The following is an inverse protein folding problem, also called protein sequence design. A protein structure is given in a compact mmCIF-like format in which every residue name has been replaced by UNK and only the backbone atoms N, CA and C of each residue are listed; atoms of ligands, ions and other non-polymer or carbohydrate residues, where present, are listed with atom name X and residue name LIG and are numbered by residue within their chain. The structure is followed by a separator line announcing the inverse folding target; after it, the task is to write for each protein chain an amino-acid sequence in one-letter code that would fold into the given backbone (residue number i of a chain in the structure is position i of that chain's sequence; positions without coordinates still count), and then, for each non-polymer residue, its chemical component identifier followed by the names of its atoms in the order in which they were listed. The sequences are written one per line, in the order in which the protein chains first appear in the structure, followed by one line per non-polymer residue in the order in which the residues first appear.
data_IF_290945869145
#
_entry.id   IF_290945869145
#
_cell.length_a   1.000
_cell.length_b   1.000
_cell.length_c   1.000
_cell.angle_alpha   90.00
_cell.angle_beta   90.00
_cell.angle_gamma   90.00
#
_symmetry.space_group_name_H-M   'P 1'
#
loop_
_entity.id
_entity.type
_entity.pdbx_description
1 polymer ?
#
# COMPACT_ATOMS: atom_id res chain seq x y z
N UNK A 1 23.38 -16.25 -78.59
CA UNK A 1 23.42 -16.75 -78.18
C UNK A 1 24.85 -17.48 -77.22
N UNK A 2 25.31 -17.67 -76.23
CA UNK A 2 24.95 -16.46 -75.04
C UNK A 2 26.04 -15.98 -74.84
N UNK A 3 25.44 -14.45 -73.96
CA UNK A 3 24.88 -14.37 -72.75
C UNK A 3 25.90 -15.13 -71.10
N UNK A 4 26.86 -13.49 -70.57
CA UNK A 4 27.07 -13.94 -69.13
C UNK A 4 27.79 -12.34 -69.01
N UNK A 5 27.51 -11.19 -68.93
CA UNK A 5 26.46 -10.66 -67.10
C UNK A 5 27.33 -11.27 -66.14
N UNK A 6 28.07 -9.99 -65.59
CA UNK A 6 27.51 -9.59 -64.43
C UNK A 6 27.20 -10.16 -63.17
N UNK A 7 27.97 -10.23 -61.63
CA UNK A 7 28.09 -8.86 -61.45
C UNK A 7 29.12 -9.13 -59.75
N UNK A 8 29.36 -8.52 -59.56
CA UNK A 8 29.86 -7.93 -57.15
C UNK A 8 29.86 -9.01 -56.77
N UNK A 9 30.95 -9.38 -55.73
CA UNK A 9 31.10 -9.51 -54.46
C UNK A 9 30.30 -8.34 -53.62
N UNK A 10 29.41 -8.68 -53.01
CA UNK A 10 28.75 -8.06 -52.36
C UNK A 10 28.75 -8.81 -50.92
N UNK A 11 30.24 -8.18 -49.95
CA UNK A 11 30.02 -8.79 -48.48
C UNK A 11 28.80 -8.56 -47.55
N UNK A 12 28.05 -8.99 -47.34
CA UNK A 12 26.77 -8.99 -46.38
C UNK A 12 27.25 -9.32 -45.08
N UNK A 13 27.21 -8.21 -44.23
CA UNK A 13 27.62 -7.95 -42.67
C UNK A 13 26.08 -8.73 -42.49
N UNK A 14 26.40 -9.50 -41.69
CA UNK A 14 25.08 -10.50 -40.88
C UNK A 14 25.56 -9.96 -39.52
N UNK A 15 25.31 -8.60 -39.25
CA UNK A 15 24.83 -8.57 -37.91
C UNK A 15 23.59 -8.84 -36.90
N UNK A 16 24.14 -9.99 -36.52
CA UNK A 16 23.01 -10.59 -35.47
C UNK A 16 22.68 -9.61 -34.30
N UNK A 17 21.62 -9.15 -34.53
CA UNK A 17 21.11 -8.13 -33.67
C UNK A 17 20.23 -9.45 -32.69
N UNK A 18 20.86 -9.47 -31.19
CA UNK A 18 20.36 -10.59 -30.25
C UNK A 18 19.51 -9.39 -29.63
N UNK A 19 18.25 -9.13 -30.07
CA UNK A 19 16.95 -8.35 -29.34
C UNK A 19 17.02 -8.89 -28.18
N UNK A 20 17.18 -8.43 -27.32
CA UNK A 20 17.08 -8.80 -25.85
C UNK A 20 15.40 -8.53 -25.46
N UNK A 21 14.76 -9.70 -25.99
CA UNK A 21 13.52 -10.00 -25.50
C UNK A 21 13.04 -10.46 -24.03
N UNK A 22 14.13 -10.02 -23.31
CA UNK A 22 13.89 -10.24 -21.81
C UNK A 22 13.78 -8.96 -20.73
N UNK A 23 13.00 -7.69 -21.22
CA UNK A 23 13.41 -6.61 -20.48
C UNK A 23 12.06 -6.35 -20.16
N UNK A 24 10.95 -7.13 -20.05
CA UNK A 24 9.59 -6.75 -19.68
C UNK A 24 8.91 -7.46 -18.38
N UNK A 25 9.77 -8.44 -18.09
CA UNK A 25 9.08 -9.05 -16.32
C UNK A 25 10.05 -8.75 -15.32
N UNK A 26 10.68 -7.61 -15.96
CA UNK A 26 12.11 -7.50 -14.81
C UNK A 26 11.69 -6.64 -13.33
N UNK A 27 10.08 -6.36 -13.19
CA UNK A 27 9.91 -5.37 -11.45
C UNK A 27 8.77 -6.11 -11.54
N UNK A 28 7.85 -7.02 -11.48
CA UNK A 28 6.64 -6.84 -10.57
C UNK A 28 7.08 -7.13 -8.99
N UNK A 29 6.06 -6.32 -8.57
CA UNK A 29 6.02 -6.37 -7.17
C UNK A 29 5.63 -8.01 -6.60
N UNK A 30 4.90 -8.54 -7.22
CA UNK A 30 4.76 -10.12 -6.64
C UNK A 30 4.96 -11.14 -8.17
N UNK A 31 5.75 -12.17 -7.88
CA UNK A 31 5.56 -13.38 -8.76
C UNK A 31 5.61 -14.69 -8.47
N UNK A 32 5.06 -15.55 -8.80
CA UNK A 32 4.47 -17.24 -8.39
C UNK A 32 5.64 -18.08 -8.35
N UNK A 33 6.04 -18.51 -7.54
CA UNK A 33 7.19 -19.81 -7.53
C UNK A 33 6.35 -21.01 -7.28
N UNK A 34 6.58 -22.09 -8.23
CA UNK A 34 6.06 -23.61 -7.82
C UNK A 34 7.38 -24.42 -7.37
N UNK A 35 7.22 -25.21 -6.31
CA UNK A 35 8.37 -26.19 -5.91
C UNK A 35 7.46 -27.46 -5.87
N UNK A 36 7.94 -28.27 -5.97
CA UNK A 36 7.62 -30.27 -6.16
C UNK A 36 8.01 -30.94 -5.36
N UNK A 37 6.91 -31.64 -4.15
CA UNK A 37 7.96 -32.64 -3.23
C UNK A 37 8.24 -33.90 -4.15
N UNK A 38 8.47 -35.03 -3.51
CA UNK A 38 9.25 -36.26 -4.01
C UNK A 38 8.54 -36.63 -4.40
N UNK A 39 7.24 -36.63 -4.02
CA UNK A 39 6.26 -37.80 -4.90
C UNK A 39 4.95 -36.38 -6.02
N UNK A 40 5.96 -35.70 -6.23
CA UNK A 40 5.47 -35.06 -7.78
C UNK A 40 4.48 -33.80 -7.68
N UNK A 41 3.93 -33.33 -5.70
CA UNK A 41 2.89 -32.62 -5.65
C UNK A 41 3.36 -31.04 -6.05
N UNK A 42 2.68 -29.97 -6.56
CA UNK A 42 3.25 -28.99 -6.08
C UNK A 42 2.93 -27.88 -4.99
N UNK A 43 4.16 -27.30 -5.05
CA UNK A 43 2.90 -26.46 -3.67
C UNK A 43 3.58 -24.80 -4.07
N UNK A 44 2.85 -24.14 -4.16
CA UNK A 44 2.54 -22.85 -4.55
C UNK A 44 2.77 -21.61 -3.87
N UNK A 45 4.36 -20.65 -4.10
CA UNK A 45 4.23 -19.86 -3.18
C UNK A 45 4.01 -18.27 -3.88
N UNK A 46 3.91 -16.86 -3.43
CA UNK A 46 4.38 -16.00 -3.91
C UNK A 46 5.67 -15.29 -2.66
N UNK A 47 6.28 -14.62 -3.93
CA UNK A 47 7.23 -13.72 -3.68
C UNK A 47 7.07 -12.46 -3.66
N UNK A 48 6.63 -11.89 -2.77
CA UNK A 48 6.57 -10.09 -2.78
C UNK A 48 7.96 -9.34 -2.61
N UNK A 49 8.12 -8.67 -3.10
CA UNK A 49 9.47 -7.95 -3.21
C UNK A 49 9.14 -6.70 -3.26
N UNK A 50 7.42 -5.93 -3.09
CA UNK A 50 7.60 -5.00 -1.99
C UNK A 50 7.35 -5.04 -0.37
N UNK A 51 7.12 -4.11 0.48
CA UNK A 51 6.90 -3.35 1.53
C UNK A 51 5.57 -3.46 1.46
N UNK A 52 4.95 -3.22 0.82
CA UNK A 52 2.96 -3.13 1.10
C UNK A 52 2.76 -4.48 0.48
N UNK A 53 1.73 -5.04 1.44
CA UNK A 53 1.12 -6.31 1.35
C UNK A 53 0.47 -6.25 -0.11
N UNK A 54 -0.01 -7.78 -0.54
CA UNK A 54 -1.24 -8.00 -1.35
C UNK A 54 -1.57 -8.96 -1.39
N UNK A 55 -2.91 -8.97 -2.07
CA UNK A 55 -3.75 -10.10 -1.82
C UNK A 55 -3.45 -10.71 -3.91
N UNK A 56 -2.93 -12.23 -3.29
CA UNK A 56 -2.96 -12.73 -4.62
C UNK A 56 -4.07 -13.69 -4.70
N UNK A 57 -4.88 -13.57 -5.82
CA UNK A 57 -5.67 -14.78 -6.80
C UNK A 57 -4.65 -15.23 -7.48
N UNK A 58 -5.13 -16.93 -7.62
CA UNK A 58 -4.68 -17.79 -8.13
C UNK A 58 -6.06 -18.65 -8.60
N UNK A 59 -6.00 -18.16 -9.86
CA UNK A 59 -7.00 -18.91 -11.12
C UNK A 59 -6.55 -20.46 -11.61
N UNK A 60 -6.81 -21.65 -11.45
CA UNK A 60 -6.62 -22.81 -12.25
C UNK A 60 -7.70 -23.15 -13.01
N UNK A 61 -7.74 -22.94 -13.97
CA UNK A 61 -7.79 -23.27 -15.66
C UNK A 61 -8.31 -24.54 -16.07
N UNK A 62 -7.04 -25.33 -15.34
CA UNK A 62 -7.33 -27.10 -15.05
C UNK A 62 -6.09 -27.70 -14.40
N UNK A 63 -6.33 -28.42 -13.73
CA UNK A 63 -6.01 -30.01 -13.07
C UNK A 63 -6.07 -30.86 -13.11
N UNK A 64 -5.34 -31.65 -13.40
CA UNK A 64 -5.04 -33.23 -14.03
C UNK A 64 -4.17 -34.14 -12.48
N UNK A 65 -4.79 -35.25 -11.93
CA UNK A 65 -3.94 -36.13 -11.36
C UNK A 65 -3.79 -35.32 -9.95
N UNK A 66 -5.04 -34.21 -9.40
CA UNK A 66 -5.73 -33.94 -8.10
C UNK A 66 -6.90 -33.59 -8.21
N UNK A 67 -7.64 -33.27 -7.54
CA UNK A 67 -8.63 -31.89 -7.45
C UNK A 67 -8.40 -30.64 -7.49
N UNK A 68 -9.00 -29.78 -8.26
CA UNK A 68 -8.58 -28.30 -8.21
C UNK A 68 -8.89 -27.74 -6.93
N UNK A 69 -8.07 -26.99 -6.58
CA UNK A 69 -8.41 -25.90 -4.87
C UNK A 69 -9.78 -25.40 -5.07
N UNK A 70 -10.19 -25.43 -3.45
CA UNK A 70 -11.29 -25.29 -3.50
C UNK A 70 -11.75 -23.95 -2.62
N UNK A 71 -11.48 -22.80 -2.85
CA UNK A 71 -12.15 -22.14 -3.56
C UNK A 71 -11.56 -22.18 -4.68
N UNK A 72 -11.65 -21.86 -5.83
CA UNK A 72 -11.22 -21.44 -7.27
C UNK A 72 -11.65 -20.38 -7.89
N UNK A 73 -11.07 -18.79 -7.79
CA UNK A 73 -10.05 -18.51 -7.85
C UNK A 73 -9.46 -18.78 -5.95
N UNK A 74 -8.16 -19.17 -5.83
CA UNK A 74 -7.45 -19.30 -4.38
C UNK A 74 -7.22 -17.96 -4.34
N UNK A 75 -7.51 -16.93 -2.85
CA UNK A 75 -6.88 -16.14 -2.30
C UNK A 75 -6.31 -16.03 -1.66
N UNK A 76 -4.67 -15.43 -1.55
CA UNK A 76 -4.31 -15.28 0.05
C UNK A 76 -3.46 -14.00 0.23
N UNK A 77 -3.22 -13.20 1.65
CA UNK A 77 -2.13 -12.18 1.43
C UNK A 77 -0.97 -12.52 1.13
N UNK A 78 -0.29 -11.99 0.96
CA UNK A 78 1.46 -12.04 0.44
C UNK A 78 2.07 -10.66 1.19
N UNK A 79 2.16 -10.98 1.95
CA UNK A 79 3.45 -9.52 2.97
C UNK A 79 5.10 -10.29 2.23
N UNK A 80 5.48 -9.24 2.39
CA UNK A 80 7.00 -8.97 2.00
C UNK A 80 7.86 -10.34 2.20
N UNK A 81 8.47 -10.53 1.63
CA UNK A 81 9.24 -12.12 1.35
C UNK A 81 8.30 -13.22 1.20
N UNK A 82 8.54 -14.26 0.91
CA UNK A 82 8.03 -15.67 0.30
C UNK A 82 7.18 -15.86 1.05
N UNK A 83 5.76 -15.97 1.03
CA UNK A 83 4.57 -16.43 1.39
C UNK A 83 4.02 -18.06 0.74
N UNK A 84 3.83 -19.05 1.63
CA UNK A 84 3.36 -19.73 1.10
C UNK A 84 1.60 -19.89 0.67
N UNK A 85 1.32 -20.35 -0.12
CA UNK A 85 0.19 -20.42 -0.84
C UNK A 85 -0.88 -21.42 -0.45
N UNK A 86 -0.76 -22.23 -1.48
CA UNK A 86 -1.65 -23.81 -1.36
C UNK A 86 -0.43 -25.09 -1.86
N UNK A 87 -0.90 -26.18 -1.58
CA UNK A 87 -0.30 -27.25 -2.13
C UNK A 87 -2.09 -28.02 -2.52
N UNK A 88 -1.29 -28.82 -3.74
CA UNK A 88 -2.07 -29.36 -4.82
C UNK A 88 -1.78 -31.11 -4.86
N UNK A 89 -2.55 -31.61 -3.69
CA UNK A 89 -2.40 -33.07 -3.76
C UNK A 89 -3.02 -33.72 -4.50
N UNK A 90 -2.53 -35.26 -5.19
CA UNK A 90 -2.69 -36.04 -5.25
C UNK A 90 -4.12 -36.49 -5.27
N UNK A 91 -5.10 -37.05 -6.47
CA UNK A 91 -6.37 -37.91 -6.44
C UNK A 91 -5.62 -39.35 -6.95
N UNK A 92 -6.26 -39.81 -5.66
CA UNK A 92 -5.94 -41.51 -5.92
C UNK A 92 -4.71 -42.12 -6.30
N UNK A 93 -4.31 -43.13 -6.63
CA UNK A 93 -2.55 -43.94 -6.76
C UNK A 93 -1.77 -43.69 -8.20
N UNK A 94 -1.86 -42.36 -8.32
CA UNK A 94 -1.30 -42.13 -9.65
C UNK A 94 0.11 -41.63 -9.46
N UNK A 95 1.06 -42.06 -10.23
CA UNK A 95 2.40 -42.24 -10.12
C UNK A 95 2.96 -40.85 -10.90
N UNK A 96 1.83 -40.82 -11.67
CA UNK A 96 2.48 -39.26 -12.72
C UNK A 96 2.86 -37.85 -11.45
N UNK A 97 3.01 -36.84 -11.80
CA UNK A 97 3.00 -35.69 -11.91
C UNK A 97 1.69 -34.85 -11.77
N UNK A 98 1.62 -34.45 -10.65
CA UNK A 98 0.37 -33.02 -10.89
C UNK A 98 0.42 -32.00 -12.38
N UNK A 99 -0.38 -32.16 -13.09
CA UNK A 99 -0.63 -30.92 -14.08
C UNK A 99 -1.64 -30.50 -13.92
N UNK A 100 -1.44 -28.81 -14.14
CA UNK A 100 -2.31 -27.63 -13.77
C UNK A 100 -2.11 -26.64 -15.10
N UNK A 101 -2.85 -25.75 -14.92
CA UNK A 101 -2.47 -24.18 -15.65
C UNK A 101 -3.33 -23.53 -14.78
N UNK A 102 -2.56 -22.33 -15.00
CA UNK A 102 -3.24 -21.45 -14.08
C UNK A 102 -2.57 -20.09 -14.30
N UNK A 103 -3.36 -18.74 -14.17
CA UNK A 103 -3.12 -17.58 -14.09
C UNK A 103 -3.12 -17.06 -12.77
N UNK A 104 -2.81 -15.65 -12.32
CA UNK A 104 -2.78 -14.84 -11.34
C UNK A 104 -2.93 -13.52 -11.36
N UNK A 105 -3.25 -13.13 -10.43
CA UNK A 105 -3.15 -11.52 -10.05
C UNK A 105 -3.26 -10.77 -9.20
N UNK A 106 -2.58 -9.79 -9.03
CA UNK A 106 -2.77 -8.97 -7.38
C UNK A 106 -2.92 -8.18 -7.37
N UNK A 107 -3.34 -7.72 -6.25
CA UNK A 107 -3.79 -6.62 -5.25
C UNK A 107 -3.21 -6.04 -4.08
N UNK A 108 -3.06 -4.49 -4.32
CA UNK A 108 -2.24 -3.82 -2.95
C UNK A 108 -3.32 -4.00 -1.75
N UNK A 109 -2.86 -4.79 -0.53
CA UNK A 109 -4.00 -4.70 0.74
C UNK A 109 -3.39 -6.13 0.99
N UNK A 110 -4.46 -6.25 2.52
CA UNK A 110 -5.03 -7.75 2.67
C UNK A 110 -6.19 -7.88 2.74
N UNK A 111 -6.17 -9.60 2.21
CA UNK A 111 -7.94 -10.05 2.34
C UNK A 111 -8.09 -9.91 3.84
N UNK A 112 -9.27 -9.97 4.09
CA UNK A 112 -10.63 -10.23 5.43
C UNK A 112 -10.11 -9.07 6.55
N UNK A 113 -9.72 -7.86 5.98
CA UNK A 113 -8.90 -7.00 7.09
C UNK A 113 -10.03 -6.31 7.74
N UNK A 114 -10.13 -6.46 9.40
CA UNK A 114 -11.07 -6.06 10.01
C UNK A 114 -10.22 -5.32 10.61
N UNK A 115 -10.46 -3.56 10.48
CA UNK A 115 -9.68 -2.82 11.36
C UNK A 115 -9.92 -2.93 12.70
N UNK A 116 -8.40 -2.39 13.70
CA UNK A 116 -8.70 -2.48 14.85
C UNK A 116 -9.46 -1.23 15.89
N UNK A 117 -10.46 -1.38 16.66
CA UNK A 117 -10.93 -0.48 17.70
C UNK A 117 -9.78 -0.08 18.47
N UNK A 118 -8.58 1.06 18.23
CA UNK A 118 -7.75 1.77 18.69
C UNK A 118 -7.43 3.29 18.63
N UNK A 119 -7.43 3.75 19.53
CA UNK A 119 -6.71 5.52 19.54
C UNK A 119 -6.03 5.45 18.73
N UNK A 120 -5.90 6.52 17.88
CA UNK A 120 -5.06 7.34 17.35
C UNK A 120 -4.78 8.92 17.95
N UNK A 121 -3.41 9.01 17.87
CA UNK A 121 -2.92 10.12 17.85
C UNK A 121 -3.31 11.22 16.72
N UNK A 122 -3.61 12.82 17.43
CA UNK A 122 -3.31 13.80 16.08
C UNK A 122 -2.01 13.74 15.66
N UNK A 123 -2.22 13.84 14.42
CA UNK A 123 -1.08 14.00 13.40
C UNK A 123 0.35 15.09 13.46
N UNK A 124 -0.14 15.95 14.23
CA UNK A 124 0.58 17.15 14.89
C UNK A 124 0.97 17.05 15.65
N UNK A 125 1.87 18.26 16.20
CA UNK A 125 3.11 18.37 17.61
C UNK A 125 2.21 18.28 18.93
N UNK A 126 2.64 17.56 19.33
CA UNK A 126 1.86 17.72 21.35
C UNK A 126 1.70 18.80 21.39
N UNK A 127 0.72 19.23 21.96
CA UNK A 127 -0.07 20.87 22.41
C UNK A 127 -0.55 21.23 21.68
N UNK A 128 -0.03 20.97 19.91
CA UNK A 128 -0.66 22.17 18.87
C UNK A 128 -2.45 21.57 18.82
N UNK A 129 -3.03 23.11 18.73
CA UNK A 129 -4.50 22.70 18.38
C UNK A 129 -4.53 23.05 16.49
N UNK A 130 -5.38 22.11 15.99
CA UNK A 130 -5.52 21.67 14.95
C UNK A 130 -7.01 22.09 14.81
N UNK A 131 -7.15 22.66 13.40
CA UNK A 131 -8.67 22.53 12.75
C UNK A 131 -8.43 21.24 11.89
N UNK A 132 -10.20 21.20 11.70
CA UNK A 132 -10.20 19.93 11.39
C UNK A 132 -11.04 20.96 9.89
N UNK A 133 -10.91 20.16 8.74
CA UNK A 133 -11.61 20.39 7.94
C UNK A 133 -12.04 18.97 6.55
N UNK A 134 -12.87 19.27 6.73
CA UNK A 134 -13.66 17.78 5.19
C UNK A 134 -13.12 17.63 4.22
N UNK A 135 -13.05 16.88 3.43
CA UNK A 135 -12.67 16.46 2.23
C UNK A 135 -14.01 16.14 1.39
N UNK A 136 -13.48 16.78 0.15
CA UNK A 136 -14.67 16.36 -0.75
C UNK A 136 -14.29 14.42 -1.35
N UNK A 137 -15.10 13.81 -1.48
CA UNK A 137 -14.50 12.68 -2.47
C UNK A 137 -14.25 13.13 -3.80
N UNK A 138 -13.26 12.68 -4.85
CA UNK A 138 -12.92 12.81 -6.23
C UNK A 138 -14.00 12.56 -7.18
N UNK A 139 -15.01 11.45 -6.56
CA UNK A 139 -16.45 11.27 -7.51
C UNK A 139 -17.15 12.65 -7.73
N UNK A 140 -17.43 13.21 -6.99
CA UNK A 140 -18.47 14.07 -6.87
C UNK A 140 -17.79 15.47 -7.86
N UNK A 141 -16.97 15.31 -8.15
CA UNK A 141 -16.39 16.06 -9.86
C UNK A 141 -17.11 15.86 -10.76
N UNK A 142 -17.40 14.52 -11.08
CA UNK A 142 -18.34 13.66 -12.20
C UNK A 142 -19.21 13.50 -11.86
N UNK A 143 -20.07 13.93 -10.74
CA UNK A 143 -21.38 13.65 -10.56
C UNK A 143 -21.63 12.26 -9.99
N UNK A 144 -21.15 11.46 -9.54
CA UNK A 144 -20.82 10.59 -8.99
C UNK A 144 -21.29 10.45 -7.54
N UNK A 145 -22.01 9.49 -7.01
CA UNK A 145 -22.41 9.45 -5.19
C UNK A 145 -20.78 8.99 -5.05
N UNK A 146 -20.51 9.72 -3.41
CA UNK A 146 -20.05 9.36 -2.58
C UNK A 146 -19.98 8.48 -1.82
N UNK A 147 -19.04 7.49 -1.77
CA UNK A 147 -19.13 6.18 -1.05
C UNK A 147 -19.74 6.64 0.49
N UNK A 148 -20.37 5.77 1.40
CA UNK A 148 -21.22 6.22 2.20
C UNK A 148 -20.15 5.64 3.44
N UNK A 149 -18.96 5.11 3.40
CA UNK A 149 -18.22 5.02 4.66
C UNK A 149 -16.63 6.01 4.21
N UNK A 150 -16.99 6.62 2.90
CA UNK A 150 -15.62 8.16 2.52
C UNK A 150 -15.68 8.62 3.90
N UNK A 151 -14.39 8.83 4.37
CA UNK A 151 -13.63 9.34 5.66
C UNK A 151 -12.19 9.63 5.38
N UNK A 152 -11.87 11.34 5.36
CA UNK A 152 -11.17 12.01 4.77
C UNK A 152 -10.83 13.61 5.83
N UNK A 153 -9.91 13.79 6.10
CA UNK A 153 -9.29 14.46 7.33
C UNK A 153 -8.70 15.45 6.56
N UNK A 154 -8.69 16.78 6.91
CA UNK A 154 -7.85 17.47 6.70
C UNK A 154 -6.99 18.23 7.60
N UNK A 155 -5.84 18.47 8.61
CA UNK A 155 -5.39 18.71 9.33
C UNK A 155 -5.12 20.25 9.51
N UNK A 156 -5.64 21.25 9.64
CA UNK A 156 -4.70 22.34 9.70
C UNK A 156 -3.61 23.46 9.85
N UNK A 157 -2.50 23.43 9.46
CA UNK A 157 -1.09 23.20 10.09
C UNK A 157 -0.23 24.53 9.06
N UNK A 158 0.72 24.99 9.57
CA UNK A 158 1.24 26.16 9.11
C UNK A 158 2.47 25.36 7.75
N UNK A 159 2.92 26.05 7.21
CA UNK A 159 4.56 25.47 6.43
C UNK A 159 5.68 24.82 7.44
N UNK A 160 6.13 23.79 6.92
CA UNK A 160 7.30 23.61 7.59
C UNK A 160 6.85 22.87 9.15
N UNK A 161 5.64 22.67 9.37
CA UNK A 161 4.63 22.01 10.62
C UNK A 161 5.77 21.01 10.23
N UNK A 162 5.97 19.69 11.43
CA UNK A 162 6.16 18.66 11.18
C UNK A 162 4.57 17.68 11.25
N UNK A 163 4.62 16.56 10.92
CA UNK A 163 3.38 15.97 11.02
C UNK A 163 4.06 14.39 11.46
N UNK A 164 3.54 13.50 12.21
CA UNK A 164 3.46 12.98 12.93
C UNK A 164 2.56 11.67 12.80
N UNK A 165 3.42 9.99 12.91
CA UNK A 165 2.50 9.03 12.91
C UNK A 165 1.62 9.07 14.26
N UNK A 166 -0.19 8.57 13.84
CA UNK A 166 -0.77 8.21 14.01
C UNK A 166 -0.99 7.53 14.58
N UNK A 167 -0.52 6.36 14.38
CA UNK A 167 -0.47 4.86 15.26
C UNK A 167 0.94 4.20 14.64
N UNK A 168 1.51 3.42 14.93
CA UNK A 168 2.32 2.50 14.45
C UNK A 168 2.11 1.49 13.41
N UNK A 169 3.67 1.51 13.09
CA UNK A 169 3.16 0.25 11.48
C UNK A 169 4.73 0.62 10.89
N UNK A 170 4.37 0.04 9.53
CA UNK A 170 5.11 -0.20 8.22
C UNK A 170 5.55 1.23 7.32
N UNK A 171 6.47 1.74 6.80
CA UNK A 171 6.72 2.58 6.16
C UNK A 171 6.74 2.00 4.57
N UNK A 172 5.40 2.06 4.09
CA UNK A 172 5.32 0.84 2.77
C UNK A 172 5.32 1.85 1.39
N UNK A 173 5.09 3.28 1.65
CA UNK A 173 5.26 3.83 -0.09
C UNK A 173 4.96 5.10 0.55
N UNK A 174 5.89 5.79 -0.29
CA UNK A 174 6.47 7.37 -0.26
C UNK A 174 6.64 7.55 -1.92
N UNK A 175 5.71 9.11 -1.86
CA UNK A 175 6.44 9.72 -3.11
C UNK A 175 6.97 11.05 -2.60
N UNK A 176 8.01 11.20 -3.49
CA UNK A 176 8.95 12.61 -2.85
C UNK A 176 8.90 13.95 -3.89
N UNK A 177 8.82 13.59 -5.55
CA UNK A 177 9.50 13.99 -7.11
C UNK A 177 8.61 15.35 -6.82
N UNK A 178 7.74 14.99 -6.64
CA UNK A 178 6.34 16.42 -6.71
C UNK A 178 7.14 17.62 -5.98
N UNK A 179 6.45 18.82 -6.69
CA UNK A 179 7.52 20.04 -6.65
C UNK A 179 6.14 20.52 -5.69
N UNK A 180 6.18 21.50 -4.79
CA UNK A 180 5.58 21.81 -4.06
C UNK A 180 4.43 23.06 -4.33
N UNK A 181 4.43 23.39 -5.86
CA UNK A 181 4.04 24.41 -5.94
C UNK A 181 2.98 23.69 -7.10
N UNK A 182 3.30 22.03 -7.90
CA UNK A 182 2.23 21.51 -8.39
C UNK A 182 1.38 20.53 -7.79
N UNK A 183 0.98 21.11 -6.64
CA UNK A 183 0.10 21.10 -5.37
C UNK A 183 -1.10 22.24 -6.34
N UNK A 184 -1.24 22.49 -6.90
CA UNK A 184 -2.17 23.49 -7.67
C UNK A 184 -3.92 22.97 -7.69
N UNK A 185 -3.39 21.54 -8.10
CA UNK A 185 -4.66 21.04 -8.20
C UNK A 185 -4.95 19.36 -7.13
N UNK A 186 -6.14 20.53 -6.19
CA UNK A 186 -6.23 19.41 -4.76
C UNK A 186 -6.74 17.85 -5.38
N UNK A 187 -7.02 17.79 -7.16
CA UNK A 187 -7.31 16.77 -7.23
C UNK A 187 -6.42 15.53 -8.51
N UNK A 188 -5.64 16.40 -8.02
CA UNK A 188 -4.18 15.38 -9.15
C UNK A 188 -3.33 14.34 -7.79
N UNK A 189 -2.88 13.32 -8.34
CA UNK A 189 -2.13 12.74 -7.81
C UNK A 189 -0.73 12.90 -7.22
N UNK A 190 -0.28 13.95 -7.64
CA UNK A 190 0.71 14.44 -7.83
C UNK A 190 1.04 15.45 -6.35
N UNK A 191 1.38 14.93 -5.54
CA UNK A 191 1.60 15.10 -3.88
C UNK A 191 2.72 14.42 -3.26
N UNK A 192 3.78 14.93 -2.85
CA UNK A 192 4.39 14.34 -1.59
C UNK A 192 3.39 13.40 -0.67
N UNK A 193 4.03 12.64 -0.29
CA UNK A 193 3.06 11.32 0.59
C UNK A 193 4.09 10.58 1.56
N UNK A 194 3.50 10.68 2.35
CA UNK A 194 4.06 9.09 4.17
C UNK A 194 2.52 8.18 3.82
N UNK A 195 2.84 6.52 3.48
CA UNK A 195 2.16 5.99 3.82
C UNK A 195 2.47 4.58 4.63
N UNK A 196 1.46 4.43 5.77
CA UNK A 196 2.28 3.58 6.86
C UNK A 196 1.23 2.43 6.67
N UNK A 197 1.49 1.14 6.64
CA UNK A 197 0.99 0.29 6.77
C UNK A 197 0.48 -0.76 8.72
N UNK A 198 -0.56 -0.56 9.05
CA UNK A 198 -0.86 -0.61 10.24
C UNK A 198 -0.43 -2.21 9.92
N UNK A 199 -0.09 -3.13 11.97
CA UNK A 199 -0.86 -4.57 11.73
C UNK A 199 -1.82 -4.74 11.39
N UNK A 200 -2.95 -4.56 11.56
CA UNK A 200 -4.30 -5.15 11.42
C UNK A 200 -5.07 -4.75 9.16
N UNK A 201 -3.86 -4.24 8.73
CA UNK A 201 -3.39 -3.84 7.11
C UNK A 201 -4.27 -2.75 7.26
N UNK A 202 -4.55 -1.59 7.99
CA UNK A 202 -4.75 -0.73 7.43
C UNK A 202 -3.99 0.54 7.20
N UNK A 203 -3.76 1.45 5.63
CA UNK A 203 -3.61 2.37 5.31
C UNK A 203 -3.72 3.38 5.78
N UNK A 204 -2.34 4.08 7.05
CA UNK A 204 -2.66 5.78 7.10
C UNK A 204 -1.71 6.17 5.85
N UNK A 205 -2.57 6.80 5.58
CA UNK A 205 -1.81 7.69 3.88
C UNK A 205 -1.83 9.52 4.88
N UNK A 206 -1.10 9.94 4.84
CA UNK A 206 -0.21 11.52 5.10
C UNK A 206 -0.02 12.19 3.49
N UNK A 207 -0.95 12.98 3.04
CA UNK A 207 -0.56 13.78 1.85
C UNK A 207 -0.09 15.43 1.95
N UNK A 208 -0.04 16.19 0.78
CA UNK A 208 0.42 17.23 0.90
C UNK A 208 1.67 17.57 1.73
N UNK A 209 2.79 16.90 1.65
CA UNK A 209 3.90 16.76 2.55
C UNK A 209 4.95 17.84 1.72
N UNK A 210 5.82 18.56 2.31
CA UNK A 210 6.79 19.09 1.32
C UNK A 210 7.98 18.75 0.83
N UNK A 211 8.11 18.74 -0.42
CA UNK A 211 9.47 18.23 -1.40
C UNK A 211 10.44 18.19 -0.52
N UNK A 212 11.08 17.08 -0.11
CA UNK A 212 12.61 16.71 -0.09
C UNK A 212 12.18 16.95 1.75
N UNK A 213 10.71 17.23 2.35
CA UNK A 213 10.44 16.72 3.89
C UNK A 213 10.58 16.20 4.46
N UNK A 214 10.12 14.70 3.98
CA UNK A 214 9.57 13.75 4.48
C UNK A 214 11.17 13.04 5.06
N UNK A 215 10.58 12.71 6.09
CA UNK A 215 11.59 12.35 7.34
C UNK A 215 12.44 10.66 7.72
N UNK A 216 10.97 10.08 6.66
CA UNK A 216 11.10 8.54 7.08
C UNK A 216 12.00 7.94 5.86
N UNK A 217 11.70 6.57 5.50
CA UNK A 217 12.28 5.65 4.69
C UNK A 217 11.23 4.74 4.89
N UNK A 218 11.08 4.11 3.20
CA UNK A 218 10.41 3.09 2.99
C UNK A 218 11.36 1.77 3.62
N UNK A 219 10.14 0.73 4.61
CA UNK A 219 10.99 0.10 5.49
C UNK A 219 11.17 0.36 7.06
N UNK A 220 11.21 1.46 7.28
CA UNK A 220 11.32 2.02 8.48
C UNK A 220 10.09 1.67 9.09
N UNK A 221 10.63 1.05 10.68
CA UNK A 221 9.02 0.55 11.96
C UNK A 221 9.36 1.68 12.47
N UNK A 222 7.65 2.61 12.38
CA UNK A 222 7.31 3.85 12.99
C UNK A 222 6.55 4.07 14.32
N UNK A 223 6.50 4.21 15.43
CA UNK A 223 5.53 4.14 16.87
C UNK A 223 4.77 5.27 16.71
N UNK A 224 3.17 5.27 17.11
CA UNK A 224 2.76 6.67 17.04
C UNK A 224 3.30 7.76 17.96
N UNK A 225 3.75 9.08 17.13
CA UNK A 225 4.13 10.33 17.88
C UNK A 225 5.51 10.63 17.13
N UNK A 226 5.72 9.47 16.64
CA UNK A 226 6.76 9.56 15.42
C UNK A 226 7.20 10.72 14.50
N UNK A 227 8.25 11.70 14.38
CA UNK A 227 8.16 12.67 12.92
C UNK A 227 8.07 12.08 11.63
N UNK A 228 7.45 12.27 11.10
CA UNK A 228 7.37 11.33 9.47
C UNK A 228 7.63 12.51 8.65
N UNK A 229 7.01 13.58 8.13
CA UNK A 229 7.10 14.46 7.06
C UNK A 229 6.98 15.78 7.94
N UNK A 230 6.98 16.63 6.94
CA UNK A 230 6.88 18.34 7.11
C UNK A 230 5.53 18.71 6.24
N UNK A 231 4.80 19.58 6.24
CA UNK A 231 3.53 20.15 5.19
C UNK A 231 4.51 21.40 4.62
N UNK A 232 3.88 21.10 3.52
CA UNK A 232 4.31 21.85 2.12
C UNK A 232 3.87 23.27 2.36
N UNK A 233 4.61 23.94 1.79
CA UNK A 233 4.06 25.27 1.72
C UNK A 233 3.10 25.79 0.15
N UNK A 234 2.45 26.85 0.32
CA UNK A 234 1.67 27.18 -0.96
C UNK A 234 2.06 28.55 -0.95
N UNK A 235 2.06 28.69 -2.00
CA UNK A 235 2.56 30.17 -2.59
C UNK A 235 2.02 30.92 -2.63
N UNK A 236 -0.14 30.35 -3.07
CA UNK A 236 -1.17 31.66 -3.09
C UNK A 236 -2.54 30.84 -2.63
N UNK A 237 -2.24 30.48 -1.52
CA UNK A 237 -3.83 30.18 -0.95
C UNK A 237 -3.97 29.83 0.96
N UNK A 238 -5.25 30.44 1.42
CA UNK A 238 -5.45 30.29 3.09
C UNK A 238 -5.74 28.99 3.59
N UNK A 239 -5.50 28.07 2.98
CA UNK A 239 -5.79 27.08 3.52
C UNK A 239 -4.52 26.01 3.68
N UNK A 240 -3.67 26.19 4.45
CA UNK A 240 -1.98 25.17 4.96
C UNK A 240 -2.84 24.27 6.03
N UNK A 241 -2.37 23.11 5.60
CA UNK A 241 -2.30 21.99 6.16
C UNK A 241 -1.91 20.74 5.23
N UNK A 242 -2.38 19.36 6.02
CA UNK A 242 -2.08 18.15 5.17
C UNK A 242 -3.18 17.23 5.55
N UNK A 243 -3.51 16.35 4.70
CA UNK A 243 -4.48 15.12 4.64
C UNK A 243 -4.08 13.88 5.00
N UNK A 244 -5.08 13.69 5.71
CA UNK A 244 -5.15 12.32 6.30
C UNK A 244 -6.08 11.28 5.72
N UNK A 245 -6.18 9.95 5.76
CA UNK A 245 -6.77 9.12 5.18
C UNK A 245 -6.56 7.70 6.23
N UNK A 246 -7.52 6.68 6.29
CA UNK A 246 -7.13 5.36 6.55
C UNK A 246 -7.55 4.62 6.08
N UNK A 247 -7.47 3.41 5.38
CA UNK A 247 -8.15 2.67 4.20
C UNK A 247 -7.62 0.91 4.05
N UNK A 248 -8.77 0.77 3.91
CA UNK A 248 -8.32 -1.18 3.54
C UNK A 248 -8.93 -1.62 2.43
N UNK A 249 -8.01 -2.40 1.65
CA UNK A 249 -9.18 -3.14 0.68
C UNK A 249 -10.31 -4.06 1.11
N UNK A 250 -11.44 -3.11 -0.43
CA UNK A 250 -12.08 -4.05 -0.15
C UNK A 250 -12.09 -5.52 -1.04
N UNK A 251 -12.57 -6.17 -0.27
CA UNK A 251 -12.68 -7.70 -0.89
C UNK A 251 -13.60 -8.17 -2.00
N UNK A 252 -14.36 -7.11 -2.21
CA UNK A 252 -15.79 -7.67 -3.17
C UNK A 252 -15.02 -6.76 -4.45
N UNK A 253 -14.10 -5.94 -4.47
CA UNK A 253 -13.13 -5.23 -5.37
C UNK A 253 -12.88 -6.12 -6.86
N UNK A 254 -13.92 -5.57 -8.01
CA UNK A 254 -12.93 -6.78 -9.03
C UNK A 254 -12.70 -5.49 -10.02
N UNK A 255 -11.23 -5.85 -10.85
CA UNK A 255 -10.98 -5.24 -12.09
C UNK A 255 -11.61 -5.13 -12.68
N UNK A 256 -12.07 -3.09 -13.14
CA UNK A 256 -12.93 -3.10 -14.18
C UNK A 256 -14.63 -3.30 -13.70
N UNK A 257 -15.07 -3.49 -12.54
CA UNK A 257 -16.04 -2.92 -11.97
C UNK A 257 -16.08 -1.28 -11.50
N UNK A 258 -17.54 -0.98 -10.66
CA UNK A 258 -17.82 0.08 -10.54
C UNK A 258 -17.35 0.08 -8.70
N UNK A 259 -16.84 -1.32 -8.37
CA UNK A 259 -17.05 -1.47 -6.76
C UNK A 259 -15.66 -0.41 -6.56
N UNK A 260 -15.47 0.35 -5.06
CA UNK A 260 -14.62 0.92 -5.08
C UNK A 260 -13.22 -0.23 -4.55
N UNK A 261 -12.35 0.37 -4.97
CA UNK A 261 -11.05 -0.30 -4.39
C UNK A 261 -10.52 -0.57 -3.13
N UNK A 262 -11.13 0.72 -2.22
CA UNK A 262 -10.68 1.22 -0.75
C UNK A 262 -11.96 1.23 0.14
N UNK A 263 -11.91 1.11 1.28
CA UNK A 263 -13.03 1.16 2.21
C UNK A 263 -12.29 2.23 3.12
N UNK A 264 -13.09 2.73 3.88
CA UNK A 264 -12.48 3.84 4.67
C UNK A 264 -12.94 3.57 5.82
N UNK A 265 -11.36 3.45 7.17
CA UNK A 265 -12.09 3.63 8.59
C UNK A 265 -12.05 4.67 8.94
N UNK A 266 -13.11 4.64 10.24
CA UNK A 266 -13.06 5.81 10.64
C UNK A 266 -12.39 6.25 12.23
N UNK A 267 -10.75 6.45 12.16
CA UNK A 267 -10.09 6.50 13.58
C UNK A 267 -10.84 7.53 14.59
N UNK A 268 -10.55 6.97 15.58
CA UNK A 268 -10.92 7.33 17.24
C UNK A 268 -9.84 7.76 17.31
N UNK A 269 -9.61 9.40 18.04
CA UNK A 269 -8.45 9.91 18.25
C UNK A 269 -8.32 10.47 19.55
N UNK A 270 -7.31 10.21 20.27
CA UNK A 270 -7.03 11.15 21.58
C UNK A 270 -6.57 12.44 21.61
N UNK A 271 -7.80 13.45 21.74
CA UNK A 271 -7.22 14.35 22.38
C UNK A 271 -7.24 15.15 23.43
N UNK A 272 -6.83 16.68 24.41
CA UNK A 272 -6.53 17.20 25.58
C UNK A 272 -7.80 16.82 26.26
N UNK A 273 -9.30 16.58 25.45
CA UNK A 273 -10.29 16.95 26.47
C UNK A 273 -11.01 15.12 26.21
N UNK A 274 -10.95 14.85 25.04
CA UNK A 274 -11.83 13.67 24.89
C UNK A 274 -10.69 12.29 24.66
N UNK A 275 -11.21 11.10 24.42
CA UNK A 275 -10.57 9.96 24.33
C UNK A 275 -11.55 9.36 23.46
N UNK A 276 -10.96 8.54 22.44
CA UNK A 276 -12.32 8.19 21.07
C UNK A 276 -12.78 8.68 20.74
N UNK A 277 -12.31 9.90 20.55
CA UNK A 277 -13.10 11.37 19.63
C UNK A 277 -13.09 11.10 17.79
N UNK A 278 -14.25 10.94 17.22
CA UNK A 278 -14.84 11.18 15.70
C UNK A 278 -14.24 12.79 15.53
N UNK A 279 -13.29 12.90 14.78
CA UNK A 279 -13.27 14.29 14.90
C UNK A 279 -14.07 15.00 13.74
N UNK A 280 -14.35 16.30 13.87
CA UNK A 280 -15.59 16.69 12.85
C UNK A 280 -15.02 17.90 12.26
N UNK A 281 -15.31 17.77 11.03
CA UNK A 281 -15.35 19.06 9.95
C UNK A 281 -15.37 20.64 11.01
N UNK A 282 -14.37 21.89 10.74
CA UNK A 282 -14.44 22.94 11.44
C UNK A 282 -14.79 23.32 13.24
N UNK A 283 -14.33 21.99 13.52
CA UNK A 283 -13.86 22.06 15.07
C UNK A 283 -12.06 21.72 15.15
N UNK A 284 -12.10 23.26 16.29
CA UNK A 284 -10.29 22.65 16.97
C UNK A 284 -10.00 21.80 18.04
N UNK A 285 -9.27 20.74 17.77
CA UNK A 285 -8.79 20.00 18.62
C UNK A 285 -6.95 19.87 18.70
N UNK A 286 -7.30 19.86 20.23
CA UNK A 286 -5.40 19.42 20.93
C UNK A 286 -4.68 18.68 20.86
N UNK A 287 -3.73 18.28 20.08
CA UNK A 287 -2.86 17.06 20.25
C UNK A 287 -2.73 16.71 21.59
N UNK A 288 -2.28 15.52 21.92
CA UNK A 288 -2.11 15.25 23.35
C UNK A 288 -1.08 13.83 22.72
N UNK A 289 0.10 13.16 23.45
CA UNK A 289 0.92 12.38 22.65
C UNK A 289 1.32 11.29 24.28
N UNK A 290 0.05 10.78 24.53
CA UNK A 290 0.20 10.09 26.13
C UNK A 290 0.84 8.54 25.82
N UNK A 291 1.60 8.28 26.70
CA UNK A 291 1.96 7.19 26.66
C UNK A 291 1.45 5.97 26.74
N UNK A 292 0.16 5.83 27.17
CA UNK A 292 -0.36 4.65 26.63
C UNK A 292 -0.71 4.50 25.44
N UNK A 293 -1.26 5.41 24.62
CA UNK A 293 -1.19 5.22 23.28
C UNK A 293 -0.09 5.02 22.73
N UNK A 294 0.85 5.95 22.77
CA UNK A 294 2.17 5.63 21.91
C UNK A 294 2.23 4.13 22.59
N UNK A 295 2.63 3.53 23.54
CA UNK A 295 2.77 2.37 23.60
C UNK A 295 1.80 1.11 23.98
N UNK A 296 0.32 1.69 23.10
CA UNK A 296 -0.32 0.43 22.71
C UNK A 296 0.11 -0.74 22.13
N UNK A 297 0.76 -0.64 20.44
CA UNK A 297 0.87 -1.51 20.20
C UNK A 297 2.58 -2.47 20.50
N UNK A 298 2.83 -2.01 21.45
CA UNK A 298 4.34 -2.34 21.35
C UNK A 298 4.56 -3.36 22.43
N UNK A 299 5.14 -4.48 22.05
CA UNK A 299 5.70 -5.53 23.54
C UNK A 299 6.18 -5.00 24.03
N UNK A 300 6.02 -6.35 25.58
CA UNK A 300 7.19 -5.60 27.23
C UNK A 300 8.59 -5.32 26.79
N UNK A 301 9.23 -5.70 25.81
CA UNK A 301 10.96 -5.54 25.80
C UNK A 301 11.03 -3.72 24.66
N UNK A 302 10.04 -3.27 23.98
CA UNK A 302 10.06 -2.48 23.27
C UNK A 302 9.34 -1.53 24.14
N UNK A 303 8.34 -2.14 24.93
CA UNK A 303 7.77 -0.84 26.05
C UNK A 303 8.72 -0.26 27.25
N UNK A 304 9.76 -1.10 27.17
CA UNK A 304 10.79 -0.92 28.09
C UNK A 304 12.24 -0.53 28.13
N UNK A 305 12.34 -0.39 26.64
CA UNK A 305 13.59 0.15 25.72
C UNK A 305 13.12 1.54 25.66
N UNK A 306 11.89 1.88 24.70
CA UNK A 306 11.26 3.42 24.59
C UNK A 306 11.11 3.81 25.93
N UNK A 307 10.92 3.66 26.82
CA UNK A 307 10.40 4.13 28.49
C UNK A 307 12.12 4.89 28.76
N UNK A 308 12.90 4.24 28.10
CA UNK A 308 14.35 4.23 28.95
C UNK A 308 15.15 5.17 27.95
N UNK A 309 14.63 5.88 26.36
CA UNK A 309 15.09 6.36 25.36
C UNK A 309 14.32 8.01 25.66
N UNK A 310 13.31 7.69 26.70
CA UNK A 310 12.58 8.99 26.31
C UNK A 310 12.34 9.30 27.69
N UNK A 311 13.16 9.16 28.52
CA UNK A 311 13.38 9.28 29.80
C UNK A 311 14.33 10.67 30.33
#
# INVERSE_FOLDING_TARGET
MPASKFSGLVLLFFALTFSNVFAQYADLPITIEVEYNDEGEPTFYAKNKSLTPYTVNLDFSSVSNAMPPNPNPYKKTARFGKTRLLEIKKSGLSDSYVRFSYTYSYNIGCLDTEPDDLEYLLPVAEGKATEIFGLSHIGELFDKETPDDFYALGFRAEAGDTVYASRGGVITDIEVDNDDSETENYFTSNYNYVQIVHEDCTFGSYSHLKKGGILVQKGDEVVAGDPIGIVASKEDETEIGFRFTLAYKNDDYRSGSDDKYWNYAVPLFRTSVEKNAKLKPDHIYRAVHPVDIITQEMGWFERRRWKKRNR
#
